data_IF_580713626725
#
_entry.id   IF_580713626725
#
_cell.length_a   1.000
_cell.length_b   1.000
_cell.length_c   1.000
_cell.angle_alpha   90.00
_cell.angle_beta   90.00
_cell.angle_gamma   90.00
#
_symmetry.space_group_name_H-M   'P 1'
#
loop_
_entity.id
_entity.type
_entity.pdbx_description
1 polymer ?
#
# COMPACT_ATOMS: atom_id res chain seq x y z
N UNK A 1 -5.42 -1.14 -16.17
CA UNK A 1 -5.13 -0.79 -17.71
C UNK A 1 -5.90 0.51 -17.86
N UNK A 2 -7.05 0.09 -18.06
CA UNK A 2 -7.71 1.57 -17.84
C UNK A 2 -7.17 3.26 -16.94
N UNK A 3 -7.42 2.62 -15.86
CA UNK A 3 -7.08 4.19 -14.62
C UNK A 3 -5.66 4.44 -14.82
N UNK A 4 -4.82 3.34 -14.98
CA UNK A 4 -3.77 3.89 -15.33
C UNK A 4 -3.39 4.74 -16.95
N UNK A 5 -3.96 4.94 -17.75
CA UNK A 5 -4.30 5.68 -19.02
C UNK A 5 -5.16 6.60 -18.64
N UNK A 6 -6.08 6.64 -17.78
CA UNK A 6 -6.98 7.76 -17.61
C UNK A 6 -6.30 8.74 -16.95
N UNK A 7 -5.31 7.88 -15.83
CA UNK A 7 -4.29 9.03 -15.14
C UNK A 7 -3.59 9.70 -15.86
N UNK A 8 -2.60 9.39 -16.87
CA UNK A 8 -1.70 10.05 -17.81
C UNK A 8 -2.72 11.49 -18.40
N UNK A 9 -3.63 10.88 -19.47
CA UNK A 9 -4.53 11.65 -19.98
C UNK A 9 -5.00 12.72 -18.94
N UNK A 10 -5.48 12.37 -17.66
CA UNK A 10 -5.93 13.84 -16.30
C UNK A 10 -4.81 14.85 -15.97
N UNK A 11 -3.47 13.85 -15.80
CA UNK A 11 -2.45 14.83 -15.51
C UNK A 11 -1.81 15.77 -16.84
N UNK A 12 -1.92 14.97 -17.75
CA UNK A 12 -1.19 15.91 -18.97
C UNK A 12 -2.37 17.39 -19.10
N UNK A 13 -3.76 17.27 -19.06
CA UNK A 13 -4.63 17.97 -19.49
C UNK A 13 -4.64 18.97 -18.18
N UNK A 14 -4.64 18.33 -17.01
CA UNK A 14 -4.86 19.42 -15.83
C UNK A 14 -3.46 20.29 -15.45
N UNK A 15 -2.50 19.78 -15.72
CA UNK A 15 -1.24 19.88 -15.62
C UNK A 15 -0.64 21.01 -16.48
N UNK A 16 -0.96 20.24 -17.77
CA UNK A 16 -0.19 21.31 -18.91
C UNK A 16 -1.34 22.32 -19.62
N UNK A 17 -2.49 21.96 -19.87
CA UNK A 17 -3.45 22.44 -20.47
C UNK A 17 -4.41 23.19 -19.58
N UNK A 18 -4.50 22.56 -18.63
CA UNK A 18 -5.26 23.82 -17.63
C UNK A 18 -4.35 24.70 -16.41
N UNK A 19 -3.14 24.20 -16.53
CA UNK A 19 -2.34 25.01 -15.63
C UNK A 19 -2.37 25.33 -14.52
N UNK A 20 -2.97 23.86 -14.04
CA UNK A 20 -3.29 23.71 -12.11
C UNK A 20 -1.65 23.65 -11.49
N UNK A 21 -0.72 23.03 -11.99
CA UNK A 21 0.73 22.76 -11.66
C UNK A 21 0.22 21.60 -10.61
N UNK A 22 1.09 21.63 -9.91
CA UNK A 22 0.86 20.34 -8.43
C UNK A 22 -0.57 20.40 -7.85
N UNK A 23 -1.55 21.33 -7.75
CA UNK A 23 -2.61 20.77 -7.30
C UNK A 23 -3.67 20.17 -8.54
N UNK A 24 -3.32 20.05 -10.30
CA UNK A 24 -3.93 19.67 -11.50
C UNK A 24 -3.03 18.23 -10.89
N UNK A 25 -2.33 17.84 -10.82
CA UNK A 25 -1.63 16.76 -10.41
C UNK A 25 -2.27 16.01 -8.88
N UNK A 26 -2.72 16.20 -8.30
CA UNK A 26 -3.38 15.65 -7.07
C UNK A 26 -4.91 15.76 -6.95
N UNK A 27 -5.68 16.45 -7.85
CA UNK A 27 -6.97 16.68 -8.59
C UNK A 27 -6.95 15.29 -9.25
N UNK A 28 -5.94 15.20 -10.22
CA UNK A 28 -6.11 13.57 -11.37
C UNK A 28 -5.73 12.34 -10.82
N UNK A 29 -5.27 12.66 -9.65
CA UNK A 29 -4.87 11.47 -8.48
C UNK A 29 -6.28 10.55 -8.10
N UNK A 30 -6.76 12.09 -7.68
CA UNK A 30 -8.10 12.12 -6.93
C UNK A 30 -8.94 11.23 -7.85
N UNK A 31 -9.47 11.78 -8.74
CA UNK A 31 -10.08 11.68 -9.99
C UNK A 31 -10.06 10.12 -10.25
N UNK A 32 -8.21 9.83 -10.78
CA UNK A 32 -8.70 8.50 -10.79
C UNK A 32 -8.88 7.48 -9.96
N UNK A 33 -8.88 7.45 -8.49
CA UNK A 33 -9.13 6.97 -7.53
C UNK A 33 -10.38 6.75 -7.69
N UNK A 34 -11.54 7.77 -7.78
CA UNK A 34 -13.12 7.57 -8.06
C UNK A 34 -13.07 7.00 -8.80
N UNK A 35 -13.14 7.20 -10.28
CA UNK A 35 -12.90 6.02 -11.48
C UNK A 35 -12.87 5.11 -11.00
N UNK A 36 -11.91 4.26 -10.72
CA UNK A 36 -11.51 2.97 -9.93
C UNK A 36 -12.59 2.41 -9.01
N UNK A 37 -13.01 3.44 -8.11
CA UNK A 37 -13.94 2.96 -7.14
C UNK A 37 -14.85 2.42 -8.00
N UNK A 38 -15.57 3.38 -9.15
CA UNK A 38 -17.13 3.26 -9.33
C UNK A 38 -17.09 1.86 -10.45
N UNK A 39 -15.69 1.90 -10.77
CA UNK A 39 -15.24 0.97 -12.15
C UNK A 39 -15.64 -0.78 -11.18
N UNK A 40 -14.57 -0.82 -10.20
CA UNK A 40 -14.66 -2.00 -9.14
C UNK A 40 -16.23 -2.16 -8.99
N UNK A 41 -16.73 -0.90 -8.53
CA UNK A 41 -18.35 -1.29 -7.48
C UNK A 41 -19.51 -1.95 -9.29
N UNK A 42 -19.03 -1.25 -10.17
CA UNK A 42 -19.88 -1.39 -10.96
C UNK A 42 -19.65 -3.15 -11.58
N UNK A 43 -18.28 -3.50 -11.56
CA UNK A 43 -17.93 -4.95 -11.93
C UNK A 43 -18.52 -5.75 -11.09
N UNK A 44 -18.43 -5.87 -9.76
CA UNK A 44 -19.07 -6.49 -8.66
C UNK A 44 -20.62 -6.58 -9.15
N UNK A 45 -21.46 -5.46 -8.62
CA UNK A 45 -22.44 -5.34 -9.15
C UNK A 45 -23.22 -6.21 -10.20
N UNK A 46 -22.90 -6.15 -11.79
CA UNK A 46 -23.08 -6.47 -13.16
C UNK A 46 -22.29 -7.64 -12.96
N UNK A 47 -21.29 -7.86 -12.72
CA UNK A 47 -20.49 -9.16 -12.59
C UNK A 47 -21.70 -10.79 -12.41
N UNK A 48 -21.69 -11.55 -13.29
CA UNK A 48 -22.76 -13.11 -12.45
C UNK A 48 -21.23 -14.07 -11.65
N UNK A 49 -20.17 -13.96 -11.74
CA UNK A 49 -19.18 -13.99 -11.24
C UNK A 49 -19.68 -13.89 -9.32
N UNK A 50 -20.15 -13.05 -9.30
CA UNK A 50 -20.43 -12.47 -7.73
C UNK A 50 -22.06 -12.43 -7.17
N UNK A 51 -22.44 -13.61 -8.29
CA UNK A 51 -24.47 -13.39 -7.81
C UNK A 51 -24.24 -14.04 -6.41
N UNK A 52 -23.29 -15.51 -6.06
CA UNK A 52 -23.60 -15.84 -4.87
C UNK A 52 -22.82 -15.64 -3.40
N UNK A 53 -21.66 -14.20 -3.95
CA UNK A 53 -21.24 -13.57 -2.77
C UNK A 53 -21.66 -12.42 -2.63
N UNK A 54 -22.16 -11.52 -3.58
CA UNK A 54 -22.90 -10.13 -2.64
C UNK A 54 -24.58 -9.98 -3.44
N UNK A 55 -25.28 -10.20 -2.48
CA UNK A 55 -26.84 -10.74 -2.47
C UNK A 55 -27.60 -9.56 -2.00
N UNK A 56 -26.23 -8.00 -1.47
CA UNK A 56 -26.89 -6.98 -1.41
C UNK A 56 -26.10 -6.38 -0.15
N UNK A 57 -26.49 -5.06 0.65
CA UNK A 57 -25.89 -4.70 2.12
C UNK A 57 -26.73 -5.30 2.84
N UNK A 58 -26.13 -5.99 3.36
CA UNK A 58 -26.40 -6.54 4.83
C UNK A 58 -25.73 -5.82 6.23
N UNK A 59 -26.46 -6.07 7.17
CA UNK A 59 -25.76 -5.38 8.54
C UNK A 59 -25.11 -6.17 9.42
N UNK A 60 -25.18 -7.71 8.77
CA UNK A 60 -24.64 -8.88 9.29
C UNK A 60 -23.46 -8.71 9.05
N UNK A 61 -22.72 -8.44 8.44
CA UNK A 61 -21.30 -8.12 7.90
C UNK A 61 -20.30 -7.38 8.51
N UNK A 62 -21.07 -6.68 9.17
CA UNK A 62 -20.42 -5.73 10.85
C UNK A 62 -20.24 -6.29 11.96
N UNK A 63 -20.59 -7.68 12.21
CA UNK A 63 -19.97 -8.05 12.92
C UNK A 63 -19.11 -9.45 12.61
N UNK A 64 -18.81 -9.61 11.68
CA UNK A 64 -17.31 -10.33 11.51
C UNK A 64 -16.51 -8.91 11.23
N UNK A 65 -16.51 -7.50 11.32
CA UNK A 65 -15.13 -6.83 11.11
C UNK A 65 -14.26 -6.58 12.12
N UNK A 66 -15.04 -7.08 13.64
CA UNK A 66 -13.63 -6.94 14.53
C UNK A 66 -12.83 -8.36 14.21
N UNK A 67 -13.35 -9.18 14.39
CA UNK A 67 -12.16 -10.70 14.01
C UNK A 67 -11.22 -10.20 12.66
N UNK A 68 -12.04 -9.90 11.63
CA UNK A 68 -10.97 -9.69 10.31
C UNK A 68 -10.30 -8.91 10.23
N UNK A 69 -10.45 -7.49 11.24
CA UNK A 69 -9.58 -6.27 11.52
C UNK A 69 -8.21 -7.22 12.30
N UNK A 70 -8.74 -8.10 13.47
CA UNK A 70 -7.64 -8.35 14.21
C UNK A 70 -6.69 -9.39 13.22
N UNK A 71 -7.05 -10.16 12.02
CA UNK A 71 -6.31 -10.88 11.35
C UNK A 71 -5.56 -9.85 10.18
N UNK A 72 -6.09 -8.76 10.02
CA UNK A 72 -5.45 -7.73 8.86
C UNK A 72 -5.01 -6.97 9.64
N UNK A 73 -4.60 -6.77 10.81
CA UNK A 73 -4.14 -5.72 11.62
C UNK A 73 -2.36 -6.27 11.74
N UNK A 74 -1.92 -7.27 11.65
CA UNK A 74 -0.26 -7.75 11.36
C UNK A 74 -0.03 -7.34 9.95
N UNK A 75 -0.55 -7.37 8.67
CA UNK A 75 -0.43 -7.13 7.45
C UNK A 75 -0.46 -5.63 7.48
N UNK A 76 -1.46 -5.17 7.61
CA UNK A 76 -1.65 -3.81 8.13
C UNK A 76 -0.54 -3.19 8.81
N UNK A 77 -0.14 -3.27 9.73
CA UNK A 77 1.24 -3.23 10.79
C UNK A 77 2.60 -3.14 9.73
N UNK A 78 2.82 -4.07 9.24
CA UNK A 78 3.29 -4.75 8.65
C UNK A 78 3.67 -3.35 6.92
N UNK A 79 2.51 -3.52 6.06
CA UNK A 79 2.80 -2.29 5.27
C UNK A 79 3.02 -0.39 5.66
N UNK A 80 2.71 -0.54 6.60
CA UNK A 80 2.25 0.61 7.12
C UNK A 80 4.25 1.10 7.59
N UNK A 81 5.05 0.01 8.41
CA UNK A 81 5.91 -0.01 8.84
C UNK A 81 7.31 0.20 7.75
N UNK A 82 7.30 -0.40 6.29
CA UNK A 82 7.32 -0.38 5.11
C UNK A 82 7.61 1.38 4.57
N UNK A 83 6.51 1.64 4.86
CA UNK A 83 5.98 3.32 3.95
C UNK A 83 6.84 4.19 4.80
N UNK A 84 6.54 3.93 6.14
CA UNK A 84 7.31 4.46 6.61
C UNK A 84 9.01 4.24 6.92
N UNK A 85 9.73 3.55 6.81
CA UNK A 85 11.09 3.36 6.59
C UNK A 85 11.35 3.82 5.58
N UNK A 86 10.65 3.69 3.65
CA UNK A 86 10.96 4.09 2.55
C UNK A 86 10.69 6.04 3.27
N UNK A 87 9.87 6.53 3.37
CA UNK A 87 9.71 7.96 3.93
C UNK A 87 10.92 8.53 4.38
N UNK A 88 11.18 7.75 5.70
CA UNK A 88 12.43 7.89 6.20
C UNK A 88 13.67 8.06 5.77
N UNK A 89 13.80 7.42 4.80
CA UNK A 89 15.35 7.15 3.63
C UNK A 89 14.71 8.25 3.31
N UNK A 90 14.22 8.50 2.52
CA UNK A 90 13.72 10.08 1.76
C UNK A 90 14.50 11.21 2.51
N UNK A 91 13.64 11.57 3.42
CA UNK A 91 13.83 12.56 4.44
C UNK A 91 15.59 12.39 4.43
N UNK A 92 15.69 10.87 5.36
CA UNK A 92 17.25 11.35 5.47
C UNK A 92 18.40 11.83 4.17
N UNK A 93 18.09 11.00 3.07
CA UNK A 93 18.51 11.52 1.90
C UNK A 93 18.42 12.94 1.29
N UNK A 94 17.12 13.74 1.48
CA UNK A 94 17.10 15.18 1.80
C UNK A 94 18.45 15.96 2.71
N UNK A 95 18.24 15.47 3.48
CA UNK A 95 19.02 15.77 4.48
C UNK A 95 20.24 16.15 4.64
N UNK A 96 20.70 15.26 3.30
CA UNK A 96 22.38 15.14 2.82
C UNK A 96 22.99 16.60 2.72
N UNK A 97 24.36 17.09 3.30
CA UNK A 97 24.66 18.35 2.85
C UNK A 97 24.81 18.38 1.50
N UNK A 98 24.54 19.47 0.90
CA UNK A 98 24.55 20.23 -0.42
C UNK A 98 26.04 20.23 -0.35
N UNK A 99 27.03 19.14 -1.60
CA UNK A 99 28.05 19.06 -1.71
C UNK A 99 28.59 20.79 -2.26
N UNK A 100 28.57 21.26 -2.11
CA UNK A 100 28.70 22.82 -2.64
C UNK A 100 30.01 23.02 -1.99
N UNK A 101 31.48 22.57 -2.74
CA UNK A 101 32.68 22.80 -3.10
C UNK A 101 33.13 22.31 -1.99
N UNK A 102 34.53 21.33 -2.20
CA UNK A 102 35.85 21.45 -2.00
C UNK A 102 36.83 20.70 -2.28
N UNK A 103 37.45 20.64 -3.32
CA UNK A 103 38.84 19.49 -3.85
C UNK A 103 38.27 17.96 -4.69
N UNK A 104 38.47 18.13 -5.87
CA UNK A 104 38.29 16.97 -6.53
C UNK A 104 38.45 15.48 -6.16
N UNK A 105 39.36 15.69 -5.38
CA UNK A 105 40.22 14.47 -4.78
C UNK A 105 39.24 13.87 -3.59
N UNK A 106 38.48 14.87 -2.69
CA UNK A 106 37.69 14.70 -1.70
C UNK A 106 36.04 14.24 -2.10
N UNK A 107 36.05 14.70 -3.38
CA UNK A 107 34.50 14.69 -4.29
C UNK A 107 34.39 12.96 -4.53
N UNK A 108 35.74 12.34 -4.80
CA UNK A 108 35.54 11.08 -4.89
C UNK A 108 34.99 10.12 -3.42
N UNK A 109 36.25 10.39 -3.06
CA UNK A 109 35.31 9.61 -1.39
C UNK A 109 34.32 10.40 -0.91
N UNK A 110 33.99 11.30 -1.04
CA UNK A 110 32.75 11.48 0.00
C UNK A 110 31.45 11.07 -1.22
N UNK A 111 31.65 11.13 -2.70
CA UNK A 111 30.49 10.22 -3.80
C UNK A 111 30.25 8.90 -3.00
N UNK A 112 31.84 7.80 -2.84
CA UNK A 112 31.89 6.69 -2.73
C UNK A 112 31.29 6.80 -1.55
N UNK A 113 30.84 7.13 -0.41
CA UNK A 113 30.38 7.47 1.05
C UNK A 113 29.04 7.21 1.05
N UNK A 114 28.26 8.40 0.03
CA UNK A 114 27.15 8.64 -0.04
C UNK A 114 26.53 7.35 -0.70
N UNK A 115 27.28 7.02 -2.16
CA UNK A 115 26.59 5.36 -2.42
C UNK A 115 26.97 4.19 -1.82
N UNK A 116 27.72 4.48 -1.25
CA UNK A 116 28.17 2.72 -0.02
C UNK A 116 26.86 2.81 1.58
N UNK A 117 26.76 4.60 1.51
CA UNK A 117 25.98 4.61 2.55
C UNK A 117 23.81 4.28 2.16
N UNK A 118 23.96 4.60 1.14
CA UNK A 118 22.25 4.73 0.38
C UNK A 118 22.30 3.05 -0.27
N UNK A 119 23.38 2.30 -0.72
CA UNK A 119 23.40 0.78 -0.77
C UNK A 119 23.44 0.26 -0.23
N UNK A 120 23.67 0.17 1.17
CA UNK A 120 23.78 -0.32 2.48
C UNK A 120 22.55 -0.08 3.25
N UNK A 121 21.61 0.82 2.84
CA UNK A 121 20.10 1.42 3.13
C UNK A 121 19.32 0.51 2.18
N UNK A 122 19.42 0.12 1.12
CA UNK A 122 18.68 -0.39 0.07
C UNK A 122 18.85 -1.85 0.62
N UNK A 123 20.08 -2.22 0.50
CA UNK A 123 20.35 -3.87 1.29
C UNK A 123 19.60 -4.29 2.46
N UNK A 124 20.10 -3.40 3.29
CA UNK A 124 18.99 -3.16 4.47
C UNK A 124 17.63 -3.26 4.21
N UNK A 125 16.90 -2.67 3.68
CA UNK A 125 15.55 -2.96 3.43
C UNK A 125 15.63 -3.70 2.64
N UNK A 126 15.86 -4.27 1.95
CA UNK A 126 15.70 -5.80 1.21
C UNK A 126 15.69 -6.82 2.00
N UNK A 127 16.83 -7.16 2.42
CA UNK A 127 16.76 -8.25 3.92
C UNK A 127 15.54 -7.77 5.15
N UNK A 128 15.66 -6.60 5.62
CA UNK A 128 14.58 -6.39 6.27
C UNK A 128 13.19 -7.13 5.50
N UNK A 129 12.42 -6.71 4.32
CA UNK A 129 11.42 -7.25 3.52
C UNK A 129 11.53 -8.57 3.92
N UNK A 130 12.63 -9.15 3.38
CA UNK A 130 12.93 -11.09 3.12
C UNK A 130 12.46 -11.23 4.87
N UNK A 131 13.06 -11.07 5.79
CA UNK A 131 13.13 -11.04 7.18
C UNK A 131 11.33 -11.05 7.59
N UNK A 132 10.54 -9.93 7.11
CA UNK A 132 9.55 -9.84 7.42
C UNK A 132 8.19 -10.62 6.62
N UNK A 133 8.79 -10.97 5.52
CA UNK A 133 7.73 -12.35 4.75
C UNK A 133 8.15 -13.63 5.31
N UNK A 134 9.41 -13.38 5.58
CA UNK A 134 9.55 -14.94 6.44
C UNK A 134 8.70 -14.96 7.74
N UNK A 135 9.06 -13.91 8.70
CA UNK A 135 7.92 -14.05 10.03
C UNK A 135 6.22 -14.00 9.71
N UNK A 136 5.93 -13.32 8.63
CA UNK A 136 4.44 -13.84 8.09
C UNK A 136 4.06 -14.80 7.00
N UNK A 137 5.16 -15.69 7.33
CA UNK A 137 5.20 -17.24 6.35
C UNK A 137 4.87 -18.01 7.51
N UNK A 138 5.56 -17.29 8.34
CA UNK A 138 5.95 -18.33 9.99
C UNK A 138 4.48 -18.23 10.87
N UNK A 139 4.14 -16.89 10.93
CA UNK A 139 2.69 -16.42 11.19
C UNK A 139 1.72 -17.36 10.76
N UNK A 140 1.42 -17.41 9.16
CA UNK A 140 0.07 -17.67 8.47
C UNK A 140 0.57 -19.10 8.91
N UNK A 141 1.62 -20.01 9.07
CA UNK A 141 1.58 -21.25 9.16
C UNK A 141 1.18 -21.91 10.57
N UNK A 142 1.51 -20.95 11.34
CA UNK A 142 1.60 -21.22 12.83
C UNK A 142 -0.07 -20.83 13.65
N UNK A 143 -0.53 -20.10 13.02
CA UNK A 143 -2.19 -19.54 13.04
C UNK A 143 -2.73 -20.55 12.77
N UNK A 144 -3.81 -21.07 13.91
CA UNK A 144 -4.67 -22.58 13.76
C UNK A 144 -6.18 -21.65 13.13
N UNK A 145 -5.54 -21.28 11.95
CA UNK A 145 -7.00 -20.90 11.30
C UNK A 145 -8.48 -22.26 11.15
N UNK A 146 -8.16 -22.91 11.56
CA UNK A 146 -9.17 -23.99 11.96
C UNK A 146 -10.29 -23.09 13.07
N UNK A 147 -9.25 -23.03 14.18
CA UNK A 147 -10.45 -22.52 15.37
C UNK A 147 -10.72 -20.99 15.33
N UNK A 148 -10.28 -20.35 14.17
CA UNK A 148 -10.67 -19.04 13.96
C UNK A 148 -11.85 -18.84 12.84
N UNK A 149 -12.37 -19.86 11.84
CA UNK A 149 -13.07 -20.59 10.98
C UNK A 149 -14.35 -21.08 11.94
N UNK A 150 -14.00 -21.76 12.85
CA UNK A 150 -15.03 -22.71 13.95
C UNK A 150 -15.49 -21.48 14.81
N UNK A 151 -14.94 -20.15 15.04
CA UNK A 151 -15.46 -18.99 15.65
C UNK A 151 -16.67 -17.88 15.19
N UNK A 152 -15.78 -17.85 13.98
CA UNK A 152 -16.45 -17.23 12.74
C UNK A 152 -17.81 -18.33 12.29
N UNK A 153 -17.72 -19.23 12.22
CA UNK A 153 -18.92 -19.92 11.82
C UNK A 153 -19.92 -20.24 13.29
N UNK A 154 -19.53 -20.15 14.28
CA UNK A 154 -20.44 -20.25 15.56
C UNK A 154 -21.32 -18.95 15.42
N UNK A 155 -20.38 -17.68 15.44
CA UNK A 155 -21.08 -16.46 15.36
C UNK A 155 -22.11 -16.42 14.42
N UNK A 156 -21.97 -16.87 13.20
CA UNK A 156 -23.06 -17.09 12.26
C UNK A 156 -24.07 -18.00 12.54
N UNK A 157 -24.22 -19.21 13.18
CA UNK A 157 -25.29 -20.09 13.40
C UNK A 157 -26.28 -19.03 14.51
N UNK A 158 -25.29 -18.10 15.86
CA UNK A 158 -26.30 -17.51 16.61
C UNK A 158 -26.76 -16.50 15.98
N UNK A 159 -26.89 -16.09 15.05
CA UNK A 159 -27.41 -14.81 13.85
C UNK A 159 -28.39 -15.84 13.15
N UNK A 160 -28.86 -16.55 12.67
CA UNK A 160 -29.54 -17.24 11.99
C UNK A 160 -30.28 -18.16 12.85
N UNK A 161 -30.02 -18.31 13.87
CA UNK A 161 -30.58 -19.33 14.96
C UNK A 161 -32.28 -18.34 15.79
#
# INVERSE_FOLDING_TARGET
MVPFALHIALNYLLVNVVGLGLTGASLAISATFWVSCLMLLAYVMWSKEFDETWKGFSTDALNYVLPTIKLAMPSAIMVCLEYWAIELLVLLAGLLPNSTRKHAGRFLHDHLWVQCRCEGLWLGLITGLACQTSVMVIITLRTKWSKLVDAMVKNRDDYVA
#
